data_IF_339328049448
#
_entry.id   IF_339328049448
#
_cell.length_a   1.000
_cell.length_b   1.000
_cell.length_c   1.000
_cell.angle_alpha   90.00
_cell.angle_beta   90.00
_cell.angle_gamma   90.00
#
_symmetry.space_group_name_H-M   'P 1'
#
loop_
_entity.id
_entity.type
_entity.pdbx_description
1 polymer ?
#
# COMPACT_ATOMS: atom_id res chain seq x y z
N UNK A 1 -10.90 -11.12 -19.35
CA UNK A 1 -11.39 -9.70 -18.22
C UNK A 1 -11.29 -9.94 -16.95
N UNK A 2 -10.46 -8.86 -16.28
CA UNK A 2 -10.46 -9.05 -14.79
C UNK A 2 -10.96 -7.85 -14.39
N UNK A 3 -12.02 -8.40 -13.69
CA UNK A 3 -13.07 -7.25 -13.22
C UNK A 3 -12.93 -6.92 -11.77
N UNK A 4 -12.58 -5.48 -11.36
CA UNK A 4 -12.28 -5.12 -10.48
C UNK A 4 -13.75 -5.06 -9.51
N UNK A 5 -13.26 -5.20 -7.75
CA UNK A 5 -14.02 -5.34 -6.79
C UNK A 5 -13.78 -3.77 -5.82
N UNK A 6 -14.97 -3.10 -5.63
CA UNK A 6 -14.13 -2.12 -4.58
C UNK A 6 -15.52 -2.65 -3.16
N UNK A 7 -14.82 -3.00 -2.11
CA UNK A 7 -15.49 -2.89 -0.93
C UNK A 7 -14.99 -1.26 -0.04
N UNK A 8 -16.10 -1.48 0.73
CA UNK A 8 -16.20 -0.25 1.48
C UNK A 8 -16.75 -0.73 2.97
N UNK A 9 -16.32 -0.13 3.97
CA UNK A 9 -16.58 -0.29 5.11
C UNK A 9 -16.06 0.80 6.41
N UNK A 10 -16.77 0.76 7.26
CA UNK A 10 -16.46 1.93 8.80
C UNK A 10 -16.04 1.00 9.87
N UNK A 11 -14.69 1.33 10.31
CA UNK A 11 -14.45 0.45 11.84
C UNK A 11 -13.00 1.10 12.48
N UNK A 12 -13.08 0.97 13.46
CA UNK A 12 -12.03 1.20 14.19
C UNK A 12 -10.50 0.69 14.48
N UNK A 13 -9.45 0.81 13.85
CA UNK A 13 -7.86 0.08 14.35
C UNK A 13 -8.10 -0.81 14.93
N UNK A 14 -8.89 -1.31 16.57
CA UNK A 14 -8.76 -2.65 17.04
C UNK A 14 -10.03 -3.46 16.36
N UNK A 15 -10.69 -3.28 15.55
CA UNK A 15 -11.25 -4.51 14.69
C UNK A 15 -10.97 -4.38 13.33
N UNK A 16 -10.01 -3.73 12.66
CA UNK A 16 -9.89 -3.73 11.42
C UNK A 16 -9.68 -4.88 10.75
N UNK A 17 -8.53 -5.87 11.60
CA UNK A 17 -8.32 -6.88 10.96
C UNK A 17 -9.41 -7.51 10.44
N UNK A 18 -9.92 -8.14 11.62
CA UNK A 18 -11.72 -8.82 11.50
C UNK A 18 -12.79 -8.23 10.51
N UNK A 19 -13.03 -7.35 10.21
CA UNK A 19 -13.33 -6.63 9.57
C UNK A 19 -12.94 -6.52 8.33
N UNK A 20 -12.00 -6.60 7.89
CA UNK A 20 -11.10 -6.68 6.16
C UNK A 20 -11.65 -8.15 5.82
N UNK A 21 -10.98 -9.15 7.01
CA UNK A 21 -11.44 -10.47 6.68
C UNK A 21 -12.62 -10.86 6.61
N UNK A 22 -13.65 -10.11 7.03
CA UNK A 22 -14.81 -10.66 7.25
C UNK A 22 -15.53 -9.97 5.68
N UNK A 23 -15.32 -8.92 5.16
CA UNK A 23 -15.70 -7.77 4.40
C UNK A 23 -15.37 -9.25 3.45
N UNK A 24 -14.36 -9.07 2.76
CA UNK A 24 -13.87 -9.93 1.27
C UNK A 24 -14.28 -11.08 1.56
N UNK A 25 -14.17 -12.06 2.31
CA UNK A 25 -14.64 -13.56 2.85
C UNK A 25 -16.75 -13.26 2.39
N UNK A 26 -17.05 -12.34 3.35
CA UNK A 26 -18.49 -12.28 2.82
C UNK A 26 -19.01 -11.98 1.68
N UNK A 27 -18.59 -11.40 0.98
CA UNK A 27 -18.63 -10.65 -0.29
C UNK A 27 -18.20 -11.93 -1.73
N UNK A 28 -17.17 -12.78 -1.30
CA UNK A 28 -16.99 -13.68 -1.64
C UNK A 28 -16.41 -13.35 -3.05
N UNK A 29 -15.12 -12.33 -2.43
CA UNK A 29 -13.74 -11.81 -3.50
C UNK A 29 -13.42 -13.08 -4.25
N UNK A 30 -14.05 -13.09 -5.70
CA UNK A 30 -12.97 -14.13 -6.69
C UNK A 30 -11.97 -14.25 -6.80
N UNK A 31 -10.86 -13.15 -6.34
CA UNK A 31 -9.31 -13.52 -6.25
C UNK A 31 -8.46 -13.79 -5.24
N UNK A 32 -9.26 -13.40 -4.49
CA UNK A 32 -8.41 -13.50 -2.43
C UNK A 32 -9.50 -14.43 -1.39
N UNK A 33 -8.85 -15.69 -1.36
CA UNK A 33 -8.82 -15.85 0.20
C UNK A 33 -8.43 -14.88 1.19
N UNK A 34 -9.52 -15.01 2.11
CA UNK A 34 -9.33 -14.60 3.83
C UNK A 34 -9.22 -15.00 4.07
N UNK A 35 -8.33 -14.93 5.72
CA UNK A 35 -8.73 -15.37 6.87
C UNK A 35 -8.34 -14.77 7.91
N UNK A 36 -9.04 -14.84 9.02
CA UNK A 36 -8.42 -13.83 10.36
C UNK A 36 -8.25 -15.10 11.13
N UNK A 37 -7.02 -14.75 11.98
CA UNK A 37 -6.62 -15.22 12.92
C UNK A 37 -6.53 -14.13 14.51
N UNK A 38 -7.37 -14.52 15.01
CA UNK A 38 -6.93 -14.00 16.60
C UNK A 38 -5.66 -14.18 17.10
N UNK A 39 -4.28 -13.78 17.59
CA UNK A 39 -3.40 -14.10 18.17
C UNK A 39 -3.98 -13.36 19.85
N UNK A 40 -3.30 -14.14 20.61
CA UNK A 40 -3.52 -14.03 22.06
C UNK A 40 -2.35 -13.18 23.16
N UNK A 41 -1.34 -12.75 22.32
CA UNK A 41 -0.77 -12.00 22.79
C UNK A 41 -1.33 -10.39 22.91
N UNK A 42 -1.31 -9.21 24.35
CA UNK A 42 -1.82 -8.38 24.92
C UNK A 42 -1.32 -7.03 23.61
N UNK A 43 -0.72 -7.12 22.84
CA UNK A 43 -1.08 -6.31 21.86
C UNK A 43 -1.35 -6.50 20.26
N UNK A 44 -1.65 -7.92 20.11
CA UNK A 44 -2.11 -7.90 18.95
C UNK A 44 -3.39 -7.73 18.56
N UNK A 45 -3.87 -6.92 17.90
CA UNK A 45 -5.36 -6.39 17.53
C UNK A 45 -5.98 -7.43 16.43
N UNK A 46 -5.15 -8.63 15.65
CA UNK A 46 -5.71 -9.49 14.75
C UNK A 46 -4.80 -9.55 13.84
N UNK A 47 -4.86 -10.41 12.86
CA UNK A 47 -3.97 -10.96 11.94
C UNK A 47 -5.20 -11.15 10.64
N UNK A 48 -4.94 -10.59 9.75
CA UNK A 48 -5.48 -10.67 8.33
C UNK A 48 -4.47 -11.43 7.07
N UNK A 49 -4.91 -12.38 6.94
CA UNK A 49 -4.22 -13.19 5.59
C UNK A 49 -5.07 -13.12 4.11
N UNK A 50 -4.10 -12.75 3.03
CA UNK A 50 -4.72 -12.72 2.15
C UNK A 50 -4.09 -13.37 1.13
N UNK A 51 -4.79 -14.31 0.39
CA UNK A 51 -4.39 -15.43 -0.26
C UNK A 51 -4.58 -15.24 -1.80
N UNK A 52 -3.84 -15.10 -2.53
CA UNK A 52 -4.42 -15.59 -4.20
C UNK A 52 -5.26 -16.46 -4.58
N UNK A 53 -6.06 -17.08 -5.07
CA UNK A 53 -6.98 -17.85 -5.37
C UNK A 53 -6.57 -18.71 -6.83
N UNK A 54 -5.28 -17.95 -7.62
CA UNK A 54 -4.95 -18.59 -9.08
C UNK A 54 -3.35 -18.45 -8.71
N UNK A 55 -3.00 -18.00 -7.84
CA UNK A 55 -1.42 -17.67 -7.03
C UNK A 55 -1.81 -18.11 -5.77
N UNK A 56 -1.79 -19.22 -5.61
CA UNK A 56 -1.44 -19.63 -4.11
C UNK A 56 0.21 -19.06 -3.60
N UNK A 57 0.76 -19.61 -4.10
CA UNK A 57 2.09 -18.83 -3.91
C UNK A 57 2.30 -17.10 -3.33
N UNK A 58 1.07 -16.43 -3.73
CA UNK A 58 0.80 -15.11 -3.62
C UNK A 58 0.09 -14.40 -2.08
N UNK A 59 0.95 -14.37 -1.42
CA UNK A 59 0.05 -14.13 0.03
C UNK A 59 0.47 -13.04 0.62
N UNK A 60 -0.11 -12.54 1.72
CA UNK A 60 0.03 -11.23 2.14
C UNK A 60 -0.45 -11.64 3.95
N UNK A 61 0.40 -11.34 4.76
CA UNK A 61 -0.02 -11.18 5.96
C UNK A 61 0.03 -10.17 6.70
N UNK A 62 -0.95 -9.57 7.04
CA UNK A 62 -1.12 -7.93 7.82
C UNK A 62 -1.44 -8.34 9.61
N UNK A 63 -0.17 -8.26 10.49
CA UNK A 63 -0.34 -8.55 11.89
C UNK A 63 -0.37 -7.09 12.63
N UNK A 64 -1.97 -6.71 12.58
CA UNK A 64 -1.68 -5.23 13.28
C UNK A 64 -1.66 -5.18 14.85
N UNK A 65 -0.71 -4.38 15.27
CA UNK A 65 -0.07 -4.42 16.30
C UNK A 65 -0.15 -2.93 16.99
N UNK A 66 -0.65 -2.83 18.37
CA UNK A 66 -0.82 -2.31 18.98
C UNK A 66 0.35 -1.85 20.52
N UNK A 67 0.26 -0.73 20.81
CA UNK A 67 1.64 -0.67 22.20
C UNK A 67 0.74 0.95 22.22
N UNK A 68 1.84 1.44 23.32
CA UNK A 68 0.99 2.48 24.25
C UNK A 68 1.64 3.92 23.56
N UNK A 69 1.60 4.04 22.28
CA UNK A 69 2.48 4.81 21.53
C UNK A 69 2.07 4.94 20.21
N UNK A 70 1.09 3.92 19.69
CA UNK A 70 0.47 3.69 18.45
C UNK A 70 0.20 2.22 18.10
N UNK A 71 -0.32 2.31 16.71
CA UNK A 71 -0.53 1.26 16.18
C UNK A 71 -0.06 0.88 14.88
N UNK A 72 0.36 -0.05 14.53
CA UNK A 72 1.70 -0.37 13.63
C UNK A 72 1.12 -2.27 12.66
N UNK A 73 1.48 -2.03 11.51
CA UNK A 73 1.12 -2.92 10.49
C UNK A 73 2.58 -4.09 10.56
N UNK A 74 2.57 -5.21 11.18
CA UNK A 74 3.62 -6.13 10.71
C UNK A 74 3.65 -6.83 9.77
N UNK A 75 4.52 -6.95 8.63
CA UNK A 75 3.88 -7.69 7.75
C UNK A 75 4.69 -9.12 7.23
N UNK A 76 3.98 -10.26 6.54
CA UNK A 76 4.71 -11.08 6.25
C UNK A 76 4.01 -11.83 4.86
N UNK A 77 5.29 -12.15 3.97
CA UNK A 77 4.61 -12.65 2.61
C UNK A 77 4.89 -13.77 2.20
N UNK A 78 5.98 -15.11 3.26
CA UNK A 78 5.89 -16.63 2.90
C UNK A 78 4.42 -17.26 3.20
N UNK A 79 4.29 -17.72 2.09
CA UNK A 79 3.52 -19.24 2.25
C UNK A 79 4.14 -19.76 2.85
N UNK A 80 3.10 -19.86 4.30
CA UNK A 80 3.79 -20.96 5.64
C UNK A 80 2.43 -22.35 5.45
N UNK A 81 1.66 -22.14 4.74
CA UNK A 81 0.64 -23.09 4.74
C UNK A 81 -0.84 -21.65 5.45
N UNK A 82 -2.36 -22.53 4.78
CA UNK A 82 -3.05 -21.64 4.75
C UNK A 82 -3.78 -21.02 5.85
N UNK A 83 -2.91 -21.25 7.08
CA UNK A 83 -4.19 -21.15 8.39
C UNK A 83 -2.44 -20.09 9.15
N UNK A 84 -1.35 -20.66 9.14
CA UNK A 84 -0.58 -19.94 10.10
C UNK A 84 0.13 -18.38 9.28
N UNK A 85 -0.71 -17.22 10.26
CA UNK A 85 -0.61 -16.10 10.23
C UNK A 85 0.85 -15.71 10.59
N UNK A 86 1.98 -15.18 9.55
CA UNK A 86 3.21 -14.78 10.78
C UNK A 86 3.74 -14.02 9.78
N UNK A 87 4.02 -12.72 10.78
CA UNK A 87 4.70 -11.25 9.96
C UNK A 87 6.03 -11.89 9.87
N UNK A 88 6.52 -12.77 8.52
CA UNK A 88 8.12 -13.18 8.34
C UNK A 88 9.28 -11.68 8.27
N UNK A 89 8.33 -11.14 7.35
CA UNK A 89 8.74 -9.88 7.40
C UNK A 89 10.20 -9.34 8.46
N UNK A 90 8.76 -9.28 10.01
CA UNK A 90 9.26 -8.20 10.77
C UNK A 90 10.10 -9.87 11.73
N UNK A 91 10.07 -10.53 11.41
CA UNK A 91 10.69 -12.16 11.81
C UNK A 91 12.22 -12.28 11.44
N UNK A 92 12.50 -11.69 10.32
CA UNK A 92 13.46 -12.06 9.41
C UNK A 92 13.43 -10.72 8.38
N UNK A 93 13.84 -9.60 9.21
CA UNK A 93 14.42 -8.94 8.11
C UNK A 93 15.07 -8.78 6.66
N UNK A 94 15.71 -8.22 6.10
CA UNK A 94 16.20 -7.95 5.18
C UNK A 94 18.04 -7.92 5.89
N UNK A 95 18.59 -8.17 5.35
CA UNK A 95 20.02 -7.91 5.94
C UNK A 95 20.43 -6.92 6.47
N UNK A 96 20.84 -6.15 6.95
CA UNK A 96 21.26 -4.80 7.94
C UNK A 96 20.16 -3.75 7.96
N UNK A 97 18.56 -4.46 7.36
CA UNK A 97 17.43 -3.39 8.09
C UNK A 97 16.86 -3.90 9.19
N UNK A 98 16.97 -2.51 10.28
CA UNK A 98 15.98 -3.01 11.48
C UNK A 98 15.15 -3.49 11.37
N UNK A 99 13.77 -4.82 11.86
CA UNK A 99 12.75 -4.91 11.77
C UNK A 99 11.53 -4.17 11.77
N UNK A 100 12.06 -2.77 12.94
CA UNK A 100 10.78 -2.44 12.98
C UNK A 100 10.83 -0.93 12.09
N UNK A 101 11.57 -0.77 11.23
CA UNK A 101 11.73 0.19 10.50
C UNK A 101 10.81 -0.40 8.89
N UNK A 102 10.44 -2.03 9.25
CA UNK A 102 8.97 -2.60 8.42
C UNK A 102 7.97 -2.69 8.73
N UNK A 103 7.36 -1.80 9.24
CA UNK A 103 6.36 -1.44 10.15
C UNK A 103 5.66 -0.54 9.28
N UNK A 104 4.20 -0.54 9.12
CA UNK A 104 3.27 0.62 8.52
C UNK A 104 2.83 0.94 9.37
N UNK A 105 2.69 2.12 10.20
CA UNK A 105 2.00 2.96 10.99
C UNK A 105 0.83 2.96 10.42
N UNK A 106 -0.02 2.98 11.57
CA UNK A 106 -1.61 4.17 11.18
C UNK A 106 -2.01 5.51 11.69
N UNK A 107 -0.80 6.02 12.23
CA UNK A 107 -1.09 7.07 12.98
C UNK A 107 0.51 7.74 13.81
N UNK A 108 0.28 9.53 13.94
CA UNK A 108 1.83 10.13 14.33
C UNK A 108 1.24 10.71 15.44
N UNK A 109 1.38 9.94 16.62
CA UNK A 109 1.68 10.75 18.01
C UNK A 109 2.18 9.77 18.87
N UNK A 110 2.26 10.55 19.92
CA UNK A 110 2.74 9.88 21.16
C UNK A 110 2.11 9.09 22.40
N UNK A 111 1.00 8.60 21.42
CA UNK A 111 -0.67 7.91 22.43
C UNK A 111 -1.06 7.19 21.89
N UNK A 112 -1.65 5.90 22.18
CA UNK A 112 -2.55 5.13 21.45
C UNK A 112 -3.53 5.73 21.42
N UNK A 113 -4.28 5.53 20.25
CA UNK A 113 -5.51 6.39 19.86
C UNK A 113 -6.36 5.19 19.06
N UNK A 114 -7.78 4.60 19.22
CA UNK A 114 -8.34 4.05 18.25
C UNK A 114 -8.60 4.42 17.38
N UNK A 115 -8.37 5.06 16.72
CA UNK A 115 -8.87 5.93 15.41
C UNK A 115 -9.58 5.25 15.02
N UNK A 116 -11.10 5.60 14.18
CA UNK A 116 -12.44 5.28 13.07
C UNK A 116 -11.67 5.69 11.58
N UNK A 117 -12.07 4.67 10.82
CA UNK A 117 -11.47 5.26 9.67
C UNK A 117 -12.82 4.59 8.73
N UNK A 118 -12.76 5.00 7.44
CA UNK A 118 -13.19 4.77 6.51
C UNK A 118 -12.60 4.14 5.74
N UNK A 119 -12.64 3.02 5.67
CA UNK A 119 -12.28 1.72 4.31
C UNK A 119 -12.39 2.02 3.20
N UNK A 120 -11.41 1.81 2.41
CA UNK A 120 -12.11 1.28 0.78
C UNK A 120 -11.13 0.38 0.09
N UNK A 121 -11.60 -0.92 0.04
CA UNK A 121 -10.94 -2.06 -0.43
C UNK A 121 -10.70 -2.23 -1.86
N UNK A 122 -9.79 -2.06 -2.92
CA UNK A 122 -9.91 -2.76 -4.42
C UNK A 122 -9.54 -3.31 -4.62
N UNK A 123 -9.94 -4.79 -4.83
CA UNK A 123 -9.15 -5.92 -5.65
C UNK A 123 -9.54 -6.14 -7.27
N UNK A 124 -8.33 -6.87 -7.41
CA UNK A 124 -8.39 -7.67 -8.55
C UNK A 124 -7.29 -9.17 -8.61
N UNK A 125 -6.75 -9.52 -9.99
CA UNK A 125 -6.68 -10.74 -9.66
C UNK A 125 -5.02 -10.92 -9.42
N UNK A 126 -4.82 -9.64 -9.49
CA UNK A 126 -2.64 -9.63 -9.32
C UNK A 126 -2.67 -7.96 -8.08
N UNK A 127 -3.80 -8.01 -7.33
CA UNK A 127 -3.54 -6.99 -5.79
C UNK A 127 -4.47 -6.59 -5.52
N UNK A 128 -4.18 -6.21 -4.07
CA UNK A 128 -5.36 -5.63 -3.41
C UNK A 128 -4.80 -4.39 -2.66
N UNK A 129 -5.67 -3.00 -3.10
CA UNK A 129 -5.43 -1.98 -2.88
C UNK A 129 -6.09 -1.20 -1.86
N UNK A 130 -5.63 -1.02 -0.26
CA UNK A 130 -6.20 -0.37 0.78
C UNK A 130 -5.98 0.74 1.10
N UNK A 131 -7.10 1.97 1.25
CA UNK A 131 -6.97 2.72 1.16
C UNK A 131 -8.12 3.18 2.37
N UNK A 132 -7.49 4.22 3.60
CA UNK A 132 -8.35 4.36 4.68
C UNK A 132 -8.27 5.80 4.85
N UNK A 133 -9.61 6.34 5.20
CA UNK A 133 -9.60 8.19 5.25
C UNK A 133 -10.15 8.11 6.73
N UNK A 134 -9.39 8.71 7.92
CA UNK A 134 -9.87 9.06 9.14
C UNK A 134 -11.35 9.50 9.33
N UNK A 135 -11.81 9.44 10.04
CA UNK A 135 -13.04 10.20 10.69
C UNK A 135 -12.74 10.72 12.01
N UNK A 136 -12.47 10.47 12.48
CA UNK A 136 -11.57 11.14 14.12
C UNK A 136 -10.54 11.14 14.05
N UNK A 137 -9.63 12.27 14.77
CA UNK A 137 -8.53 12.68 14.99
C UNK A 137 -7.71 13.17 13.62
N UNK A 138 -8.08 13.87 12.82
CA UNK A 138 -7.03 13.75 11.43
C UNK A 138 -5.88 14.64 11.58
N UNK A 139 -5.54 15.21 12.40
CA UNK A 139 -4.38 15.49 12.81
C UNK A 139 -3.59 14.66 13.24
N UNK A 140 -4.03 13.27 13.60
CA UNK A 140 -2.56 12.17 13.94
C UNK A 140 -3.15 10.77 13.48
N UNK A 141 -4.27 11.00 12.28
CA UNK A 141 -4.12 10.04 12.18
C UNK A 141 -3.44 10.02 10.24
N UNK A 142 -3.01 8.81 10.18
CA UNK A 142 -1.82 9.06 8.92
C UNK A 142 -3.34 8.76 7.50
N UNK A 143 -2.67 9.29 6.69
CA UNK A 143 -3.54 8.34 5.61
C UNK A 143 -3.09 6.96 5.16
N UNK A 144 -4.01 6.23 5.15
CA UNK A 144 -3.73 4.74 4.89
C UNK A 144 -4.32 4.30 3.44
N UNK A 145 -2.65 4.37 2.31
CA UNK A 145 -2.81 3.27 1.07
C UNK A 145 -1.66 2.27 1.20
N UNK A 146 -1.97 1.29 0.88
CA UNK A 146 -0.97 0.09 1.54
C UNK A 146 -1.46 -0.68 0.04
N UNK A 147 -0.50 -0.69 -1.30
CA UNK A 147 -0.49 -1.75 -2.10
C UNK A 147 -0.10 -2.98 -1.81
N UNK A 148 -0.57 -3.84 -2.02
CA UNK A 148 -0.01 -5.86 -2.49
C UNK A 148 -0.63 -5.90 -3.90
N UNK A 149 0.70 -6.35 -4.45
CA UNK A 149 0.21 -7.25 -5.33
C UNK A 149 1.36 -7.58 -6.02
N UNK A 150 1.53 -8.28 -7.04
CA UNK A 150 2.16 -8.83 -8.35
C UNK A 150 3.29 -7.48 -8.95
N UNK A 151 4.01 -7.72 -9.38
CA UNK A 151 5.06 -6.51 -10.13
C UNK A 151 5.45 -7.39 -11.33
N UNK A 152 5.13 -6.77 -12.53
CA UNK A 152 5.53 -6.98 -13.71
C UNK A 152 6.58 -6.44 -14.14
N UNK A 153 7.46 -7.30 -14.53
CA UNK A 153 9.05 -7.36 -15.20
C UNK A 153 8.89 -6.56 -16.73
N UNK A 154 9.77 -5.71 -16.69
CA UNK A 154 10.14 -5.09 -18.01
C UNK A 154 10.79 -6.17 -18.65
N UNK A 155 11.12 -6.94 -18.79
CA UNK A 155 11.76 -8.09 -19.35
C UNK A 155 10.85 -9.48 -19.09
N UNK A 156 10.58 -10.31 -20.26
CA UNK A 156 9.98 -11.75 -19.85
C UNK A 156 10.97 -12.74 -19.33
N UNK A 157 10.78 -12.85 -17.83
CA UNK A 157 10.81 -13.77 -17.22
C UNK A 157 10.98 -14.95 -16.83
N UNK A 158 11.60 -16.11 -16.52
CA UNK A 158 11.40 -17.31 -16.14
C UNK A 158 10.14 -17.27 -15.33
N UNK A 159 9.24 -17.71 -15.45
CA UNK A 159 8.03 -17.94 -14.43
C UNK A 159 8.33 -18.40 -13.34
N UNK A 160 9.12 -18.77 -13.19
CA UNK A 160 9.49 -19.50 -11.23
C UNK A 160 10.17 -18.58 -11.35
N UNK A 161 10.61 -17.28 -11.38
CA UNK A 161 10.74 -16.29 -10.63
C UNK A 161 9.91 -15.29 -10.51
N UNK A 162 9.27 -14.94 -11.71
CA UNK A 162 8.64 -13.93 -12.06
C UNK A 162 6.99 -14.17 -10.85
N UNK A 163 6.77 -15.43 -10.92
CA UNK A 163 5.96 -15.94 -9.60
C UNK A 163 6.13 -15.32 -8.25
N UNK A 164 7.23 -15.16 -7.93
CA UNK A 164 7.98 -14.53 -6.70
C UNK A 164 8.18 -13.19 -6.51
N UNK A 165 7.59 -12.70 -7.68
CA UNK A 165 7.94 -10.93 -7.99
C UNK A 165 6.51 -10.26 -7.11
N UNK A 166 6.34 -10.29 -6.02
CA UNK A 166 5.37 -9.39 -5.66
C UNK A 166 5.79 -9.07 -4.03
N UNK A 167 4.82 -8.19 -3.98
CA UNK A 167 5.27 -7.02 -2.59
C UNK A 167 3.83 -6.41 -1.97
N UNK A 168 4.64 -5.69 -0.65
CA UNK A 168 3.82 -4.50 -0.31
C UNK A 168 4.56 -3.89 -0.38
N UNK A 169 3.87 -2.48 -0.14
CA UNK A 169 3.96 -1.06 -0.57
C UNK A 169 3.46 0.08 -0.10
N UNK A 170 3.72 0.03 1.35
CA UNK A 170 3.02 0.77 2.44
C UNK A 170 2.73 2.53 1.84
N UNK A 171 2.26 3.05 2.74
CA UNK A 171 2.46 4.80 2.37
C UNK A 171 3.24 5.20 3.15
N UNK A 172 3.97 4.60 3.86
CA UNK A 172 5.47 5.22 4.92
C UNK A 172 6.56 4.14 4.16
N UNK A 173 7.53 4.98 3.89
CA UNK A 173 8.62 4.09 3.39
C UNK A 173 9.19 2.91 4.46
N UNK A 174 9.28 2.19 3.79
CA UNK A 174 10.24 0.91 4.62
C UNK A 174 11.89 1.52 4.29
N UNK A 175 12.25 1.14 5.70
CA UNK A 175 13.97 1.37 6.07
C UNK A 175 14.53 3.06 5.68
N UNK A 176 13.29 3.45 6.05
CA UNK A 176 13.67 4.95 6.28
C UNK A 176 13.48 5.72 7.52
N UNK A 177 14.55 6.18 8.07
CA UNK A 177 14.66 7.40 9.30
C UNK A 177 15.13 8.08 9.50
N UNK A 178 14.61 9.59 8.97
CA UNK A 178 15.57 10.70 9.03
C UNK A 178 14.70 12.03 9.40
N UNK A 179 15.19 12.43 10.58
CA UNK A 179 14.40 13.83 10.89
C UNK A 179 14.58 14.96 9.74
N UNK A 180 15.56 15.14 9.22
CA UNK A 180 15.34 15.99 8.14
C UNK A 180 14.12 16.41 7.45
N UNK A 181 14.01 18.03 7.28
CA UNK A 181 12.90 18.64 6.46
C UNK A 181 12.23 18.24 5.05
N UNK A 182 13.57 17.99 4.71
CA UNK A 182 13.58 18.21 2.85
C UNK A 182 12.78 16.87 2.47
N UNK A 183 11.48 16.73 2.03
CA UNK A 183 10.53 15.70 1.36
C UNK A 183 11.70 15.12 -0.58
N UNK A 184 12.67 15.72 -0.43
CA UNK A 184 13.46 15.19 -1.77
C UNK A 184 13.84 13.77 -1.19
N UNK A 185 14.35 13.80 -0.23
CA UNK A 185 15.07 12.56 -0.17
C UNK A 185 14.41 11.44 0.58
N UNK A 186 13.31 11.49 0.92
CA UNK A 186 12.23 10.36 1.21
C UNK A 186 12.14 9.16 -0.64
N UNK A 187 12.32 8.55 -0.73
CA UNK A 187 11.58 7.85 -1.84
C UNK A 187 10.57 6.76 -1.05
N UNK A 188 9.37 6.66 -1.90
CA UNK A 188 8.07 5.22 -1.59
C UNK A 188 9.35 4.43 -1.77
N UNK A 189 9.21 3.49 -0.50
CA UNK A 189 9.75 2.04 -0.83
C UNK A 189 8.60 1.05 -0.25
N UNK A 190 9.02 -0.28 -0.42
CA UNK A 190 8.18 -1.33 -0.36
C UNK A 190 9.12 -2.63 -0.22
N UNK A 191 8.67 -3.97 -0.06
CA UNK A 191 9.52 -4.78 -0.01
C UNK A 191 8.55 -6.11 -0.82
N UNK A 192 9.42 -6.41 -1.47
CA UNK A 192 9.19 -7.69 -2.30
C UNK A 192 9.55 -8.91 -1.87
N UNK A 193 8.87 -10.32 -2.29
CA UNK A 193 8.69 -11.67 -1.37
C UNK A 193 10.61 -12.17 -1.88
N UNK A 194 10.78 -11.69 -3.02
CA UNK A 194 12.12 -12.53 -3.64
C UNK A 194 12.49 -11.46 -4.76
N UNK A 195 13.90 -11.07 -4.93
CA UNK A 195 14.58 -9.95 -6.19
C UNK A 195 14.46 -10.85 -6.84
N UNK A 196 14.84 -10.84 -8.04
CA UNK A 196 15.19 -11.12 -9.10
C UNK A 196 16.26 -12.41 -9.07
N UNK A 197 17.57 -12.10 -8.65
CA UNK A 197 18.68 -12.85 -7.97
C UNK A 197 18.19 -14.03 -6.83
N UNK A 198 17.01 -13.91 -6.44
CA UNK A 198 16.02 -15.07 -5.56
C UNK A 198 16.16 -14.34 -3.82
N UNK A 199 16.87 -13.22 -3.94
CA UNK A 199 17.10 -13.10 -2.48
C UNK A 199 15.70 -12.73 -2.09
N UNK A 200 15.20 -13.17 -0.78
CA UNK A 200 14.25 -12.85 -0.20
C UNK A 200 13.99 -11.71 0.70
N UNK A 201 12.69 -11.13 0.36
CA UNK A 201 12.63 -9.56 1.20
C UNK A 201 13.65 -8.50 0.91
N UNK A 202 13.47 -8.37 -0.53
CA UNK A 202 14.42 -7.14 -0.65
C UNK A 202 13.27 -5.90 -0.83
N UNK A 203 14.43 -4.67 -0.76
CA UNK A 203 13.69 -3.92 -0.51
C UNK A 203 13.98 -2.78 -2.24
N UNK A 204 12.57 -2.45 -2.69
CA UNK A 204 12.43 -2.07 -3.80
C UNK A 204 11.97 -0.79 -3.71
N UNK A 205 12.29 0.70 -4.46
CA UNK A 205 11.16 1.98 -4.77
C UNK A 205 10.07 1.50 -5.14
N UNK A 206 9.31 2.34 -5.31
CA UNK A 206 8.02 2.19 -5.58
C UNK A 206 7.36 3.65 -5.72
N UNK A 207 7.28 4.11 -7.22
CA UNK A 207 6.49 5.26 -7.05
C UNK A 207 6.30 5.52 -8.48
N UNK A 208 5.25 7.01 -8.94
CA UNK A 208 4.91 7.45 -9.90
C UNK A 208 5.29 8.94 -9.87
N UNK A 209 5.22 9.30 -11.18
CA UNK A 209 5.61 11.32 -11.79
C UNK A 209 3.98 11.24 -11.10
N UNK A 210 3.86 13.09 -10.89
CA UNK A 210 2.91 13.60 -10.83
C UNK A 210 2.86 14.16 -12.08
N UNK A 211 2.80 14.62 -13.45
CA UNK A 211 2.73 15.40 -14.05
C UNK A 211 1.12 15.35 -14.37
N UNK A 212 0.59 16.95 -14.29
CA UNK A 212 -0.68 16.73 -15.06
C UNK A 212 -0.76 16.83 -16.60
N UNK A 213 -2.23 15.53 -16.51
CA UNK A 213 -2.80 15.98 -17.91
C UNK A 213 -2.55 17.04 -18.78
N UNK A 214 -2.54 16.83 -19.72
CA UNK A 214 -3.09 18.11 -20.82
C UNK A 214 -4.36 18.64 -20.97
N UNK A 215 -5.61 17.80 -20.31
CA UNK A 215 -6.40 18.24 -19.61
C UNK A 215 -7.82 18.80 -20.92
N UNK A 216 -7.31 18.77 -22.24
CA UNK A 216 -8.13 19.55 -23.14
C UNK A 216 -8.21 18.33 -24.19
N UNK A 217 -9.10 18.00 -25.09
CA UNK A 217 -9.17 17.03 -25.80
C UNK A 217 -8.70 15.55 -26.43
N UNK A 218 -9.27 14.62 -24.64
CA UNK A 218 -9.10 13.60 -24.59
C UNK A 218 -7.84 13.37 -24.39
N UNK A 219 -6.89 13.93 -24.45
CA UNK A 219 -5.38 13.77 -24.11
C UNK A 219 -5.36 13.32 -22.44
N UNK A 220 -4.79 11.73 -21.96
CA UNK A 220 -4.29 11.66 -20.73
C UNK A 220 -2.71 11.15 -20.69
N UNK A 221 -2.28 11.43 -19.89
CA UNK A 221 -0.38 11.00 -18.91
C UNK A 221 -0.99 9.89 -17.93
N UNK A 222 -1.35 9.17 -18.75
CA UNK A 222 -1.37 8.18 -17.31
C UNK A 222 0.45 7.46 -17.15
N UNK A 223 0.25 7.34 -16.00
CA UNK A 223 1.37 6.55 -15.83
C UNK A 223 1.66 5.61 -14.39
N UNK A 224 2.88 4.63 -14.98
CA UNK A 224 2.85 3.09 -14.31
C UNK A 224 3.32 3.88 -13.01
N UNK A 225 2.84 2.70 -12.03
CA UNK A 225 3.75 2.79 -11.02
C UNK A 225 4.92 2.29 -10.89
N UNK A 226 6.30 2.46 -11.05
CA UNK A 226 7.34 1.93 -11.27
C UNK A 226 7.55 1.23 -10.36
N UNK A 227 8.34 0.14 -10.48
CA UNK A 227 9.17 -0.91 -9.53
C UNK A 227 10.73 -0.71 -9.78
N UNK A 228 11.81 -0.41 -8.85
CA UNK A 228 13.01 -0.28 -8.80
C UNK A 228 14.10 -0.74 -8.14
N UNK A 229 14.94 -0.84 -8.37
CA UNK A 229 16.32 -1.19 -6.94
C UNK A 229 17.25 0.25 -7.18
N UNK A 230 18.12 0.47 -6.48
CA UNK A 230 18.96 1.48 -6.88
C UNK A 230 20.28 0.75 -7.65
N UNK A 231 20.43 -0.32 -7.34
CA UNK A 231 21.66 -1.29 -7.82
C UNK A 231 21.47 -2.11 -8.94
N UNK A 232 19.94 -1.94 -8.99
CA UNK A 232 19.53 -2.95 -10.38
C UNK A 232 19.01 -2.31 -11.34
N UNK A 233 18.63 -1.07 -11.40
CA UNK A 233 17.56 -0.47 -11.96
C UNK A 233 16.07 -0.19 -11.74
N UNK A 234 15.38 0.04 -13.44
CA UNK A 234 14.38 0.39 -13.56
C UNK A 234 13.84 -1.51 -13.74
N UNK A 235 12.61 -2.39 -12.70
CA UNK A 235 12.67 -3.57 -13.03
C UNK A 235 11.17 -3.83 -13.45
N UNK A 236 10.50 -3.09 -13.66
CA UNK A 236 9.37 -3.38 -13.61
C UNK A 236 7.84 -2.43 -12.92
N UNK A 237 6.80 -2.46 -12.86
CA UNK A 237 5.42 -1.77 -12.43
C UNK A 237 4.60 -2.94 -11.70
N UNK A 238 4.19 -2.36 -10.91
CA UNK A 238 3.27 -2.99 -9.59
C UNK A 238 2.11 -2.97 -11.23
N UNK A 239 1.52 -3.94 -10.68
CA UNK A 239 0.59 -4.66 -11.88
C UNK A 239 -1.09 -4.48 -11.81
N UNK A 240 -1.69 -4.05 -12.49
CA UNK A 240 -3.16 -3.78 -12.56
C UNK A 240 -3.22 -2.21 -11.66
N UNK A 241 -2.70 -1.36 -11.52
CA UNK A 241 -3.14 0.00 -11.12
C UNK A 241 -1.88 1.03 -11.85
N UNK A 242 -2.57 1.91 -12.18
CA UNK A 242 -1.97 3.09 -13.31
C UNK A 242 -2.66 4.52 -12.01
N UNK A 243 -1.38 5.56 -12.51
CA UNK A 243 -1.89 6.92 -11.98
C UNK A 243 -2.00 7.96 -13.18
N UNK A 244 -2.84 9.17 -12.35
CA UNK A 244 -3.43 10.34 -13.45
C UNK A 244 -2.83 11.45 -12.46
N UNK A 245 -2.96 12.41 -13.02
CA UNK A 245 -3.52 13.53 -12.59
C UNK A 245 -4.42 14.50 -13.63
N UNK A 246 -5.52 14.12 -13.61
CA UNK A 246 -5.90 15.46 -14.15
C UNK A 246 -6.47 17.09 -13.84
N UNK A 247 -6.53 17.89 -15.02
CA UNK A 247 -5.89 19.04 -14.40
C UNK A 247 -7.57 19.59 -13.87
N UNK A 248 -8.28 18.77 -13.77
CA UNK A 248 -10.19 19.38 -13.02
C UNK A 248 -10.39 18.43 -12.92
N UNK A 249 -10.46 18.04 -11.46
CA UNK A 249 -11.30 17.37 -10.70
C UNK A 249 -12.73 16.32 -10.91
N UNK A 250 -13.14 17.78 -11.72
CA UNK A 250 -14.77 16.88 -12.26
C UNK A 250 -15.17 16.78 -13.52
N UNK A 251 -13.80 16.48 -14.05
CA UNK A 251 -13.89 15.95 -15.74
C UNK A 251 -14.04 14.16 -15.29
N UNK A 252 -13.81 13.45 -14.30
CA UNK A 252 -13.94 12.67 -13.85
C UNK A 252 -14.14 12.35 -12.45
N UNK A 253 -15.48 11.79 -11.80
CA UNK A 253 -15.62 11.55 -10.22
C UNK A 253 -14.84 10.35 -9.91
N UNK A 254 -14.83 10.20 -8.62
CA UNK A 254 -14.75 8.61 -8.10
C UNK A 254 -15.86 7.93 -8.29
N UNK A 255 -15.37 6.37 -8.49
CA UNK A 255 -16.56 5.63 -8.72
C UNK A 255 -16.66 5.98 -10.67
N UNK A 256 -16.54 6.80 -11.30
CA UNK A 256 -16.37 6.60 -12.72
C UNK A 256 -15.13 6.06 -13.84
N UNK A 257 -15.88 5.94 -15.08
CA UNK A 257 -15.04 4.64 -15.79
C UNK A 257 -14.57 5.75 -17.07
N UNK A 258 -12.78 5.59 -17.10
CA UNK A 258 -12.31 6.46 -17.79
C UNK A 258 -11.85 5.59 -19.11
N UNK A 259 -12.52 5.73 -20.65
CA UNK A 259 -12.28 4.58 -21.17
C UNK A 259 -11.07 5.73 -22.32
N UNK A 260 -10.08 5.20 -22.54
CA UNK A 260 -9.17 5.51 -23.75
C UNK A 260 -9.16 4.68 -24.78
N UNK A 261 -10.15 3.87 -25.45
CA UNK A 261 -10.63 3.09 -26.43
C UNK A 261 -9.10 2.02 -26.13
N UNK A 262 -8.46 1.90 -27.11
CA UNK A 262 -7.58 0.71 -27.34
C UNK A 262 -6.48 0.47 -26.30
N UNK A 263 -6.39 1.73 -25.31
CA UNK A 263 -5.13 1.69 -24.05
C UNK A 263 -5.96 1.73 -23.35
N UNK A 264 -7.34 1.08 -23.24
CA UNK A 264 -8.27 0.21 -21.76
C UNK A 264 -8.72 1.60 -21.77
N UNK A 265 -9.86 0.90 -20.52
CA UNK A 265 -10.61 1.36 -19.87
C UNK A 265 -10.36 1.24 -18.19
N UNK A 266 -10.89 2.18 -17.26
CA UNK A 266 -10.27 2.48 -16.17
C UNK A 266 -11.18 2.58 -15.02
N UNK A 267 -11.46 2.44 -14.29
CA UNK A 267 -11.81 2.64 -13.04
C UNK A 267 -11.45 3.79 -12.15
N UNK A 268 -12.05 4.84 -11.96
CA UNK A 268 -11.08 6.19 -11.72
C UNK A 268 -11.50 6.31 -9.57
N UNK A 269 -10.46 6.27 -9.38
CA UNK A 269 -10.41 6.32 -7.26
C UNK A 269 -9.59 7.68 -7.14
N UNK A 270 -9.91 8.40 -6.90
CA UNK A 270 -9.24 9.99 -6.62
C UNK A 270 -8.60 9.23 -5.32
N UNK A 271 -7.32 10.27 -5.01
CA UNK A 271 -6.55 9.85 -3.96
C UNK A 271 -6.51 11.70 -3.29
N UNK A 272 -7.39 11.98 -2.35
CA UNK A 272 -6.99 13.52 -2.03
C UNK A 272 -5.44 13.41 -1.63
N UNK A 273 -4.89 14.41 -2.40
CA UNK A 273 -3.46 15.31 -1.91
C UNK A 273 -3.64 15.43 -0.59
N UNK A 274 -3.09 14.94 -0.01
CA UNK A 274 -2.72 14.85 1.78
C UNK A 274 -2.08 15.86 1.88
N UNK A 275 -2.44 17.33 2.93
CA UNK A 275 -2.13 17.95 3.66
C UNK A 275 -1.70 16.86 4.73
N UNK A 276 -0.45 17.01 5.33
CA UNK A 276 0.25 15.94 6.07
C UNK A 276 -1.02 16.58 7.63
N UNK A 277 -0.58 15.07 8.45
CA UNK A 277 -1.71 15.53 9.88
C UNK A 277 -0.98 16.72 10.27
N UNK A 278 0.08 17.14 10.42
CA UNK A 278 0.56 18.15 10.91
C UNK A 278 1.82 18.49 10.44
N UNK A 279 2.36 19.88 9.60
CA UNK A 279 3.84 20.25 9.43
C UNK A 279 4.93 19.23 10.11
N UNK A 280 4.12 19.58 11.88
CA UNK A 280 5.61 19.08 12.97
C UNK A 280 5.33 17.64 12.95
N UNK A 281 4.04 17.05 13.49
CA UNK A 281 4.18 15.77 14.04
C UNK A 281 3.78 14.85 13.31
N UNK A 282 3.86 15.10 11.65
CA UNK A 282 3.29 14.20 10.61
C UNK A 282 4.33 13.63 9.92
N UNK A 283 5.46 13.72 11.10
CA UNK A 283 6.92 13.42 10.22
C UNK A 283 7.34 12.25 10.80
N UNK A 284 6.71 11.94 11.69
CA UNK A 284 7.03 10.56 12.40
C UNK A 284 6.02 9.54 12.95
N UNK A 285 6.70 8.66 13.70
CA UNK A 285 5.81 7.52 14.59
C UNK A 285 6.38 7.04 15.42
N UNK A 286 5.78 6.09 16.28
CA UNK A 286 6.42 5.41 17.13
C UNK A 286 6.32 3.69 16.28
N UNK A 287 7.59 3.13 16.62
CA UNK A 287 7.38 1.42 16.37
C UNK A 287 6.84 1.08 17.22
N UNK A 288 6.69 -0.48 17.41
CA UNK A 288 6.42 -1.35 18.41
C UNK A 288 7.37 -1.34 19.55
N UNK A 289 8.38 -1.09 19.63
CA UNK A 289 9.62 -0.91 20.70
C UNK A 289 9.77 0.55 21.38
N UNK A 290 8.96 1.32 20.77
CA UNK A 290 7.92 2.79 21.20
C UNK A 290 9.29 3.76 20.91
N UNK A 291 10.42 3.27 20.10
CA UNK A 291 11.26 4.55 19.77
C UNK A 291 10.61 5.27 18.63
N UNK A 292 10.84 6.82 18.46
CA UNK A 292 10.37 7.55 16.95
C UNK A 292 11.17 6.87 15.74
N UNK A 293 10.46 6.70 15.24
CA UNK A 293 10.76 6.50 13.19
C UNK A 293 10.69 7.75 12.69
N UNK A 294 11.68 8.50 12.13
CA UNK A 294 10.80 9.66 10.75
C UNK A 294 10.86 9.67 9.79
N UNK A 295 9.75 9.91 9.22
CA UNK A 295 9.39 9.51 7.60
C UNK A 295 8.27 10.29 7.55
N UNK A 296 7.71 10.31 6.11
CA UNK A 296 6.38 10.52 6.25
C UNK A 296 5.68 10.00 4.73
N UNK A 297 4.59 9.85 4.81
CA UNK A 297 3.77 9.19 3.91
C UNK A 297 3.57 9.16 2.52
N UNK A 298 4.76 8.81 1.58
CA UNK A 298 5.35 8.86 0.30
C UNK A 298 4.33 8.37 -0.43
N UNK A 299 3.85 8.28 -1.66
CA UNK A 299 3.07 7.63 -2.31
C UNK A 299 4.05 8.25 -3.74
N UNK A 300 3.66 9.35 -4.15
CA UNK A 300 4.02 9.92 -5.48
C UNK A 300 5.68 10.20 -5.50
N UNK A 301 6.57 10.56 -6.48
CA UNK A 301 7.74 11.14 -6.31
C UNK A 301 8.33 12.07 -5.99
N UNK A 302 6.62 13.05 -5.80
CA UNK A 302 6.91 14.37 -5.36
C UNK A 302 5.57 14.90 -4.59
N UNK A 303 6.01 15.17 -3.95
CA UNK A 303 4.77 16.38 -2.83
C UNK A 303 4.17 17.34 -3.40
N UNK A 304 4.32 18.14 -4.27
CA UNK A 304 3.27 18.96 -5.01
C UNK A 304 3.20 18.35 -6.38
N UNK A 305 2.01 18.50 -6.86
CA UNK A 305 1.58 18.31 -7.99
C UNK A 305 2.33 19.93 -8.76
N UNK A 306 2.74 19.44 -10.11
CA UNK A 306 3.72 20.49 -10.99
C UNK A 306 2.39 21.00 -11.72
N UNK A 307 1.59 22.04 -11.10
CA UNK A 307 1.12 23.03 -12.18
C UNK A 307 -0.37 22.83 -11.92
N UNK A 308 -0.71 22.18 -10.45
CA UNK A 308 -2.28 21.90 -9.88
C UNK A 308 -2.80 20.40 -10.66
N UNK A 309 -3.92 20.76 -10.22
CA UNK A 309 -4.80 19.15 -10.59
C UNK A 309 -5.46 18.60 -9.29
N UNK A 310 -6.36 16.87 -9.77
CA UNK A 310 -6.57 16.27 -8.68
C UNK A 310 -5.48 14.79 -9.25
N UNK A 311 -4.78 14.04 -8.26
CA UNK A 311 -4.26 13.18 -8.23
C UNK A 311 -5.61 11.73 -8.24
N UNK A 312 -5.51 11.11 -8.96
CA UNK A 312 -6.48 9.70 -9.46
C UNK A 312 -5.32 8.31 -9.69
N UNK A 313 -5.66 7.24 -9.10
CA UNK A 313 -5.58 6.44 -9.38
C UNK A 313 -6.29 5.40 -10.54
N UNK A 314 -6.20 4.62 -11.05
CA UNK A 314 -6.67 4.07 -12.15
C UNK A 314 -6.72 2.23 -12.38
N UNK A 315 -7.28 1.76 -12.10
CA UNK A 315 -7.77 0.51 -11.90
C UNK A 315 -8.22 -0.21 -13.68
N UNK A 316 -7.64 -0.99 -14.04
CA UNK A 316 -7.92 -1.49 -15.34
C UNK A 316 -9.17 -2.19 -15.62
N UNK A 317 -10.15 -1.80 -16.06
CA UNK A 317 -11.66 -2.87 -16.20
C UNK A 317 -11.67 -3.90 -17.42
#
# INVERSE_FOLDING_TARGET
MTMIRRYEFTCTLSVFATTLASTLKNALDPYWETLYTAETTYANWGNVLLTNTKSSYMRFTMCVVAHARGVNVRWGLKNQGGSVALPDLFINPPADIDKFLLETPFMCHNGQYNVNYKWSVITNEDMVFIHGESLNYPERAYPVRIFLGKCEAIEKEDPAIASKFYGVFPHMPFAYSDNNAADQYDTPRGVVMASRNGTEYTLYNFGTESIPSPGVGSRYYVTPFMVYHPLEGARGELKGIRSIVFKNSVQHPDGSILDLGQDGKYYVFHVMDQDYPNADTGRYYYNTNQVPVYGRPKFFHGAKLLGGGQRALLFQI
#
